data_IF_621160011062
#
_entry.id   IF_621160011062
#
_cell.length_a   1.000
_cell.length_b   1.000
_cell.length_c   1.000
_cell.angle_alpha   90.00
_cell.angle_beta   90.00
_cell.angle_gamma   90.00
#
_symmetry.space_group_name_H-M   'P 1'
#
loop_
_entity.id
_entity.type
_entity.pdbx_description
1 polymer ?
#
# COMPACT_ATOMS: atom_id res chain seq x y z
N UNK A 1 -17.86 -25.30 20.87
CA UNK A 1 -17.80 -25.22 20.69
C UNK A 1 -17.61 -25.35 19.93
N UNK A 2 -17.44 -25.00 19.70
CA UNK A 2 -17.57 -24.87 19.42
C UNK A 2 -17.24 -24.94 17.92
N UNK A 3 -17.18 -25.23 17.63
CA UNK A 3 -17.29 -25.66 15.84
C UNK A 3 -18.00 -24.33 14.98
N UNK A 4 -18.27 -23.82 16.11
CA UNK A 4 -18.84 -22.17 15.40
C UNK A 4 -17.76 -21.84 14.78
N UNK A 5 -16.44 -21.88 15.58
CA UNK A 5 -15.26 -21.67 15.27
C UNK A 5 -14.88 -22.05 13.84
N UNK A 6 -15.09 -22.95 13.39
CA UNK A 6 -14.41 -23.09 12.01
C UNK A 6 -15.18 -22.18 11.03
N UNK A 7 -16.08 -21.97 11.09
CA UNK A 7 -16.82 -21.00 10.20
C UNK A 7 -16.91 -19.87 10.37
N UNK A 8 -16.10 -19.15 11.55
CA UNK A 8 -15.67 -17.89 11.34
C UNK A 8 -14.33 -17.29 11.03
N UNK A 9 -13.36 -18.27 10.27
CA UNK A 9 -12.62 -17.44 9.07
C UNK A 9 -13.02 -16.73 8.79
N UNK A 10 -12.85 -15.57 8.64
CA UNK A 10 -12.56 -14.45 7.32
C UNK A 10 -12.05 -14.90 5.91
N UNK A 11 -13.00 -14.40 4.74
CA UNK A 11 -12.32 -14.91 3.61
C UNK A 11 -11.96 -13.44 2.93
N UNK A 12 -12.01 -12.45 3.86
CA UNK A 12 -11.76 -11.24 3.69
C UNK A 12 -12.04 -10.13 4.73
N UNK A 13 -10.42 -9.36 4.58
CA UNK A 13 -10.22 -8.61 5.49
C UNK A 13 -9.86 -7.05 4.78
N UNK A 14 -10.51 -6.09 5.79
CA UNK A 14 -10.40 -4.96 4.59
C UNK A 14 -9.83 -4.37 5.87
N UNK A 15 -8.84 -3.32 5.95
CA UNK A 15 -7.90 -2.41 6.57
C UNK A 15 -8.16 -0.71 6.07
N UNK A 16 -8.28 0.03 6.85
CA UNK A 16 -8.59 1.28 6.25
C UNK A 16 -7.86 2.36 7.24
N UNK A 17 -6.74 2.64 6.44
CA UNK A 17 -5.76 3.57 6.89
C UNK A 17 -5.02 2.97 8.39
N UNK A 18 -4.70 1.54 8.08
CA UNK A 18 -4.34 1.02 9.67
C UNK A 18 -3.06 1.53 10.40
N UNK A 19 -2.28 1.93 9.59
CA UNK A 19 -1.63 2.31 10.43
C UNK A 19 -1.00 3.88 10.61
N UNK A 20 -2.18 4.23 10.52
CA UNK A 20 -2.50 5.91 11.13
C UNK A 20 -2.19 5.85 12.41
N UNK A 21 -1.08 7.05 13.00
CA UNK A 21 -0.98 7.45 14.07
C UNK A 21 0.45 6.43 14.75
N UNK A 22 0.43 5.57 14.11
CA UNK A 22 1.96 4.26 14.23
C UNK A 22 3.23 4.70 14.21
N UNK A 23 4.10 4.87 14.36
CA UNK A 23 5.77 5.62 14.58
C UNK A 23 6.22 4.69 13.46
N UNK A 24 7.61 4.71 13.41
CA UNK A 24 8.27 3.63 12.17
C UNK A 24 8.34 1.85 12.64
N UNK A 25 8.70 2.32 13.72
CA UNK A 25 8.86 0.84 14.58
C UNK A 25 7.43 0.12 14.30
N UNK A 26 6.51 0.53 15.38
CA UNK A 26 4.84 0.40 15.16
C UNK A 26 4.50 -0.18 13.58
N UNK A 27 4.84 0.56 12.67
CA UNK A 27 4.54 0.42 11.42
C UNK A 27 4.76 -0.56 10.74
N UNK A 28 6.21 -1.41 11.03
CA UNK A 28 6.94 -2.00 10.01
C UNK A 28 6.21 -3.11 11.21
N UNK A 29 6.47 -3.17 12.65
CA UNK A 29 5.50 -4.55 13.23
C UNK A 29 4.03 -5.12 12.15
N UNK A 30 3.80 -3.94 12.54
CA UNK A 30 2.01 -3.88 11.67
C UNK A 30 2.26 -4.96 10.08
N UNK A 31 2.64 -4.39 9.46
CA UNK A 31 3.37 -4.92 7.89
C UNK A 31 3.79 -6.77 8.30
N UNK A 32 4.68 -6.68 8.81
CA UNK A 32 4.80 -7.47 9.63
C UNK A 32 3.84 -9.32 9.71
N UNK A 33 3.30 -8.09 10.78
CA UNK A 33 1.94 -9.29 11.07
C UNK A 33 0.94 -9.72 9.96
N UNK A 34 0.88 -8.45 9.17
CA UNK A 34 0.22 -8.92 7.83
C UNK A 34 0.62 -10.13 6.95
N UNK A 35 2.33 -9.51 6.76
CA UNK A 35 2.71 -10.71 5.90
C UNK A 35 2.55 -12.14 6.78
N UNK A 36 2.87 -12.02 7.94
CA UNK A 36 2.71 -13.39 8.67
C UNK A 36 1.52 -13.98 8.60
N UNK A 37 0.73 -13.29 8.44
CA UNK A 37 -1.24 -13.88 8.46
C UNK A 37 -1.27 -14.26 6.85
N UNK A 38 -0.74 -13.73 5.67
CA UNK A 38 -1.16 -14.05 4.56
C UNK A 38 -0.21 -15.30 4.32
N UNK A 39 1.28 -15.43 5.31
CA UNK A 39 1.53 -16.69 5.08
C UNK A 39 1.16 -17.85 5.41
N UNK A 40 0.23 -17.53 6.84
CA UNK A 40 -0.23 -19.11 7.44
C UNK A 40 -1.50 -18.99 6.90
N UNK A 41 -2.20 -17.79 5.99
CA UNK A 41 -3.71 -17.94 5.87
C UNK A 41 -3.57 -17.29 4.12
N UNK A 42 -3.27 -18.39 3.88
CA UNK A 42 -3.15 -18.20 1.73
C UNK A 42 -4.32 -18.05 1.75
N UNK A 43 -5.36 -18.38 1.58
CA UNK A 43 -6.71 -17.94 1.59
C UNK A 43 -7.36 -16.89 1.22
N UNK A 44 -6.82 -16.46 2.30
CA UNK A 44 -7.56 -15.02 3.29
C UNK A 44 -6.93 -14.17 2.02
N UNK A 45 -8.35 -13.15 1.67
CA UNK A 45 -8.40 -12.06 0.90
C UNK A 45 -7.99 -10.51 1.30
N UNK A 46 -7.08 -9.90 1.59
CA UNK A 46 -6.56 -8.58 1.87
C UNK A 46 -6.84 -7.15 1.60
N UNK A 47 -7.51 -6.53 1.76
CA UNK A 47 -7.61 -5.11 0.72
C UNK A 47 -7.10 -4.41 1.75
N UNK A 48 -6.17 -3.12 1.65
CA UNK A 48 -5.54 -2.52 2.08
C UNK A 48 -6.36 -0.87 1.67
N UNK A 49 -6.50 0.26 2.62
CA UNK A 49 -6.92 1.50 2.11
C UNK A 49 -5.51 2.68 2.62
N UNK A 50 -5.06 2.89 1.87
CA UNK A 50 -3.92 3.74 2.66
C UNK A 50 -3.69 5.05 1.15
N UNK A 51 -2.96 5.92 1.84
CA UNK A 51 -2.61 6.85 -0.02
C UNK A 51 -1.32 6.91 0.90
N UNK A 52 -0.34 6.20 1.78
CA UNK A 52 0.86 5.55 1.73
C UNK A 52 1.78 4.81 1.22
N UNK A 53 2.41 4.61 -0.01
CA UNK A 53 3.04 3.46 -0.09
C UNK A 53 3.75 2.86 0.26
N UNK A 54 4.80 3.49 1.34
CA UNK A 54 5.41 2.90 2.22
C UNK A 54 4.81 1.96 3.48
N UNK A 55 3.83 1.90 3.42
CA UNK A 55 2.88 0.95 4.44
C UNK A 55 1.93 -0.01 3.50
N UNK A 56 2.73 -0.70 2.52
CA UNK A 56 2.38 -1.30 1.48
C UNK A 56 3.07 -2.66 1.96
N UNK A 57 2.60 -4.07 2.56
CA UNK A 57 3.01 -5.38 2.79
C UNK A 57 4.07 -5.70 1.48
N UNK A 58 5.04 -6.46 1.89
CA UNK A 58 5.78 -7.08 0.81
C UNK A 58 4.54 -8.00 0.28
N UNK A 59 3.99 -8.41 0.59
CA UNK A 59 2.85 -9.74 -0.06
C UNK A 59 2.04 -8.92 -0.83
N UNK A 60 1.95 -7.52 -1.03
CA UNK A 60 0.72 -6.67 -2.07
C UNK A 60 1.28 -7.39 -3.11
N UNK A 61 0.09 -8.07 -4.14
CA UNK A 61 0.11 -8.36 -5.62
C UNK A 61 -0.61 -6.89 -6.14
N UNK A 62 -1.59 -6.93 -6.09
CA UNK A 62 -2.83 -5.55 -6.71
C UNK A 62 -2.76 -4.59 -5.97
N UNK A 63 -2.70 -3.70 -7.07
CA UNK A 63 -2.99 -2.06 -6.67
C UNK A 63 -4.40 -2.03 -7.13
N UNK A 64 -4.84 -0.62 -6.87
CA UNK A 64 -6.32 0.19 -7.71
C UNK A 64 -6.18 1.87 -7.06
N UNK A 65 -5.81 2.54 -7.72
CA UNK A 65 -5.63 3.94 -8.07
C UNK A 65 -7.17 4.72 -8.78
N UNK A 66 -7.42 4.89 -6.80
CA UNK A 66 -8.17 5.95 -7.36
C UNK A 66 -8.18 7.72 -7.35
N UNK A 67 -8.58 8.24 -8.19
CA UNK A 67 -8.80 9.55 -8.56
C UNK A 67 -10.18 10.00 -8.88
N UNK A 68 -11.01 11.76 -7.55
CA UNK A 68 -11.80 11.62 -8.23
C UNK A 68 -13.01 10.53 -8.29
N UNK A 69 -12.80 10.04 -7.58
CA UNK A 69 -14.33 8.96 -7.26
C UNK A 69 -14.01 7.46 -8.42
N UNK A 70 -12.82 7.77 -9.12
CA UNK A 70 -13.01 7.23 -10.72
C UNK A 70 -12.07 6.37 -10.15
N UNK A 71 -11.87 4.91 -10.79
CA UNK A 71 -10.40 3.97 -10.82
C UNK A 71 -9.47 4.60 -12.13
N UNK A 72 -8.34 5.30 -11.96
CA UNK A 72 -7.33 5.68 -12.52
C UNK A 72 -6.70 4.31 -13.11
N UNK A 73 -6.54 3.34 -12.60
CA UNK A 73 -5.58 2.42 -13.07
C UNK A 73 -6.08 0.92 -11.52
N UNK A 74 -5.74 0.22 -12.22
CA UNK A 74 -6.20 -1.26 -11.57
C UNK A 74 -5.55 -2.71 -11.97
N UNK A 75 -4.75 -3.33 -11.22
CA UNK A 75 -4.34 -4.62 -11.75
C UNK A 75 -3.12 -4.97 -10.81
N UNK A 76 -1.87 -5.47 -11.96
CA UNK A 76 -0.87 -6.25 -11.17
C UNK A 76 -0.10 -4.73 -9.99
N UNK A 77 0.14 -5.10 -9.35
CA UNK A 77 0.94 -3.71 -8.44
C UNK A 77 2.13 -3.08 -9.05
N UNK A 78 3.07 -4.05 -9.91
CA UNK A 78 3.91 -3.31 -10.41
C UNK A 78 3.50 -2.58 -11.77
N UNK A 79 2.71 -2.52 -12.12
CA UNK A 79 1.66 -2.12 -13.38
C UNK A 79 1.34 -0.57 -12.80
N UNK A 80 0.71 -1.18 -11.83
CA UNK A 80 0.25 -0.09 -11.71
C UNK A 80 0.68 1.02 -10.59
N UNK A 81 1.35 0.76 -9.90
CA UNK A 81 2.31 2.05 -9.33
C UNK A 81 3.85 2.39 -9.53
N UNK A 82 3.46 2.91 -11.30
CA UNK A 82 4.84 3.64 -11.31
C UNK A 82 4.65 5.21 -11.24
N UNK A 83 5.32 5.83 -11.48
CA UNK A 83 5.94 7.40 -11.36
C UNK A 83 4.86 7.77 -12.21
N UNK A 84 4.59 7.50 -13.39
CA UNK A 84 3.58 8.24 -14.07
C UNK A 84 1.56 8.10 -13.62
N UNK A 85 1.33 7.10 -13.25
CA UNK A 85 -0.04 6.68 -12.75
C UNK A 85 0.14 7.47 -11.17
N UNK A 86 1.08 6.95 -10.41
CA UNK A 86 1.19 7.65 -8.86
C UNK A 86 0.76 9.30 -9.68
N UNK A 87 1.75 9.88 -9.72
CA UNK A 87 1.83 10.95 -10.19
C UNK A 87 0.52 11.75 -10.61
N UNK A 88 -0.29 11.28 -11.51
CA UNK A 88 -1.57 11.15 -11.86
C UNK A 88 -2.52 11.24 -10.92
N UNK A 89 -2.48 10.16 -10.27
CA UNK A 89 -3.40 10.25 -9.22
C UNK A 89 -3.38 11.10 -8.07
N UNK A 90 -1.98 11.64 -7.47
CA UNK A 90 -1.60 12.51 -6.54
C UNK A 90 -1.33 13.88 -7.03
N UNK A 91 -1.78 14.15 -8.40
CA UNK A 91 -1.69 15.34 -9.01
C UNK A 91 -0.44 16.00 -8.62
N UNK A 92 0.52 15.51 -8.79
CA UNK A 92 1.94 16.02 -8.03
C UNK A 92 3.32 14.97 -8.46
N UNK A 93 4.44 15.50 -9.29
CA UNK A 93 4.87 14.75 -9.58
C UNK A 93 5.88 13.88 -8.54
N UNK A 94 5.56 13.15 -8.64
CA UNK A 94 6.54 11.64 -7.25
C UNK A 94 6.68 10.67 -8.12
N UNK A 95 8.02 10.69 -7.93
CA UNK A 95 9.00 9.64 -7.99
C UNK A 95 8.59 8.13 -7.15
N UNK A 96 8.70 6.71 -7.49
CA UNK A 96 8.61 5.46 -7.49
C UNK A 96 9.59 4.89 -6.91
N UNK A 97 9.69 4.53 -6.25
CA UNK A 97 10.81 3.26 -5.88
C UNK A 97 10.32 1.97 -5.39
N UNK A 98 11.42 0.88 -5.77
CA UNK A 98 10.66 0.09 -5.56
C UNK A 98 11.97 -1.04 -4.60
N UNK A 99 12.22 -1.18 -3.64
CA UNK A 99 13.90 -1.57 -3.45
C UNK A 99 13.30 -2.66 -1.95
N UNK A 100 13.97 -3.77 -1.77
CA UNK A 100 13.82 -4.84 -0.77
C UNK A 100 12.05 -5.12 -0.63
N UNK A 101 11.77 -5.26 -1.96
CA UNK A 101 10.15 -5.65 -1.75
C UNK A 101 9.26 -4.54 -1.09
N UNK A 102 9.74 -3.79 -1.16
CA UNK A 102 8.70 -2.61 -0.51
C UNK A 102 8.97 -1.14 -1.49
N UNK A 103 7.67 -0.61 -1.44
CA UNK A 103 7.26 0.37 -2.19
C UNK A 103 7.69 1.68 -1.22
N UNK A 104 8.12 2.89 -2.00
CA UNK A 104 8.60 4.33 -1.54
C UNK A 104 8.59 5.08 -2.71
N UNK A 105 7.74 6.32 -2.29
CA UNK A 105 7.03 7.39 -2.78
C UNK A 105 8.24 8.87 -2.00
N UNK A 106 8.44 9.61 -3.43
CA UNK A 106 9.18 11.07 -2.86
C UNK A 106 8.55 12.38 -4.04
N UNK A 107 8.04 13.00 -3.03
CA UNK A 107 7.75 14.04 -4.29
C UNK A 107 9.09 14.76 -5.30
N UNK A 108 8.71 15.04 -6.49
CA UNK A 108 10.12 15.41 -7.70
C UNK A 108 9.85 16.80 -7.28
N UNK A 109 11.09 17.83 -6.74
CA UNK A 109 11.09 18.91 -6.83
C UNK A 109 12.01 19.60 -8.12
N UNK A 110 11.56 20.51 -8.28
CA UNK A 110 12.30 21.24 -9.46
C UNK A 110 13.17 22.26 -8.62
N UNK A 111 14.50 21.91 -9.78
CA UNK A 111 15.60 22.59 -8.95
C UNK A 111 15.38 23.84 -9.06
N UNK A 112 15.65 24.31 -7.45
CA UNK A 112 15.55 25.65 -6.82
C UNK A 112 16.10 26.87 -8.04
N UNK A 113 15.50 27.78 -8.15
CA UNK A 113 16.01 28.89 -9.30
C UNK A 113 17.12 29.40 -8.95
N UNK A 114 16.99 30.14 -7.87
CA UNK A 114 18.38 30.86 -7.15
C UNK A 114 19.05 29.77 -6.54
N UNK A 115 18.74 28.65 -6.97
CA UNK A 115 20.36 28.08 -6.58
C UNK A 115 20.74 28.37 -5.20
N UNK A 116 20.27 29.43 -4.70
CA UNK A 116 20.77 29.46 -3.24
C UNK A 116 20.36 28.86 -2.63
N UNK A 117 20.37 28.78 -3.32
CA UNK A 117 19.26 28.03 -2.29
C UNK A 117 19.25 27.68 -1.56
#
# INVERSE_FOLDING_TARGET
MTGVQTCALPIFLLLDEPSTGLDVAAREQFLETVDDLHSSQPELATVLVTHHLEELPETTTHAMLIKDGRVLAAGDVHDVLTTEFVSEAFDHPIHIDYRDRRWQARAIRAPRQNGKG
#
